data_IF_789133359113
#
_entry.id   IF_789133359113
#
_cell.length_a   1.000
_cell.length_b   1.000
_cell.length_c   1.000
_cell.angle_alpha   90.00
_cell.angle_beta   90.00
_cell.angle_gamma   90.00
#
_symmetry.space_group_name_H-M   'P 1'
#
loop_
_entity.id
_entity.type
_entity.pdbx_description
1 polymer ?
#
# COMPACT_ATOMS: atom_id res chain seq x y z
N UNK A 1 8.45 14.25 -13.60
CA UNK A 1 7.07 13.56 -13.42
C UNK A 1 5.68 14.49 -13.47
N UNK A 2 5.34 14.37 -14.10
CA UNK A 2 3.94 15.32 -14.18
C UNK A 2 2.50 14.83 -12.89
N UNK A 3 2.59 14.18 -12.79
CA UNK A 3 1.87 13.31 -11.63
C UNK A 3 2.13 13.61 -9.91
N UNK A 4 3.44 13.95 -9.95
CA UNK A 4 4.48 14.72 -8.71
C UNK A 4 3.75 16.41 -8.58
N UNK A 5 2.92 16.91 -9.47
CA UNK A 5 2.82 18.13 -9.32
C UNK A 5 1.56 18.32 -8.89
N UNK A 6 0.92 17.41 -8.91
CA UNK A 6 -1.29 17.18 -8.66
C UNK A 6 -1.30 17.31 -7.48
N UNK A 7 -0.76 16.37 -6.05
CA UNK A 7 -0.94 16.84 -4.60
C UNK A 7 0.23 17.75 -4.47
N UNK A 8 1.02 18.49 -4.90
CA UNK A 8 2.02 20.02 -4.73
C UNK A 8 0.94 20.92 -4.80
N UNK A 9 0.21 20.97 -6.21
CA UNK A 9 -1.00 21.93 -6.65
C UNK A 9 -2.49 21.53 -5.86
N UNK A 10 -2.55 20.78 -4.96
CA UNK A 10 -3.68 20.94 -3.93
C UNK A 10 -3.01 21.54 -2.52
N UNK A 11 -2.02 20.79 -2.11
CA UNK A 11 -1.34 21.29 -1.15
C UNK A 11 -1.29 23.03 -1.12
N UNK A 12 -0.62 23.59 -2.11
CA UNK A 12 -0.63 24.76 -2.17
C UNK A 12 -2.14 25.83 -2.09
N UNK A 13 -3.05 24.80 -2.72
CA UNK A 13 -4.50 25.59 -2.53
C UNK A 13 -5.15 25.67 -1.36
N UNK A 14 -4.59 24.30 -0.71
CA UNK A 14 -5.15 23.82 0.77
C UNK A 14 -4.26 24.95 1.31
N UNK A 15 -3.24 25.44 1.55
CA UNK A 15 -2.41 26.67 2.44
C UNK A 15 -3.61 28.02 2.10
N UNK A 16 -4.19 28.08 0.66
CA UNK A 16 -5.01 29.16 1.21
C UNK A 16 -6.47 29.35 1.43
N UNK A 17 -7.04 27.68 1.52
CA UNK A 17 -8.25 27.86 2.27
C UNK A 17 -8.56 26.05 2.66
N UNK A 18 -8.50 26.16 3.92
CA UNK A 18 -8.65 24.54 4.67
C UNK A 18 -9.91 24.45 4.54
N UNK A 19 -10.84 24.74 4.15
CA UNK A 19 -11.93 24.09 3.98
C UNK A 19 -12.32 23.13 2.73
N UNK A 20 -11.56 23.29 1.76
CA UNK A 20 -12.02 21.85 0.89
C UNK A 20 -10.79 20.75 0.92
N UNK A 21 -10.06 20.79 2.17
CA UNK A 21 -8.98 19.98 2.28
C UNK A 21 -9.10 18.47 2.25
N UNK A 22 -10.44 17.82 2.81
CA UNK A 22 -10.69 16.60 2.84
C UNK A 22 -11.33 16.00 1.41
N UNK A 23 -12.19 17.62 0.55
CA UNK A 23 -12.42 17.34 -1.05
C UNK A 23 -10.98 16.76 -1.93
N UNK A 24 -9.99 18.22 -1.59
CA UNK A 24 -8.60 17.78 -2.51
C UNK A 24 -8.46 16.55 -2.02
N UNK A 25 -8.04 16.05 -0.60
CA UNK A 25 -8.04 14.64 -0.46
C UNK A 25 -8.66 13.35 -0.92
N UNK A 26 -9.63 13.43 -0.80
CA UNK A 26 -10.11 12.62 -1.58
C UNK A 26 -10.03 12.34 -3.09
N UNK A 27 -10.42 13.87 -3.73
CA UNK A 27 -9.58 13.81 -5.40
C UNK A 27 -8.53 13.24 -5.84
N UNK A 28 -7.36 13.40 -4.56
CA UNK A 28 -5.61 12.43 -4.77
C UNK A 28 -6.25 11.36 -5.10
N UNK A 29 -6.90 10.63 -4.26
CA UNK A 29 -7.11 9.42 -3.79
C UNK A 29 -7.82 8.90 -5.11
N UNK A 30 -8.45 9.82 -5.22
CA UNK A 30 -9.53 8.90 -6.52
C UNK A 30 -8.02 8.76 -8.00
N UNK A 31 -7.73 10.01 -7.95
CA UNK A 31 -6.93 10.02 -9.20
C UNK A 31 -5.64 8.93 -9.05
N UNK A 32 -5.02 8.77 -8.15
CA UNK A 32 -3.98 7.69 -7.58
C UNK A 32 -4.98 5.99 -7.73
N UNK A 33 -6.05 5.99 -7.55
CA UNK A 33 -6.89 4.68 -7.51
C UNK A 33 -6.48 4.27 -9.40
N UNK A 34 -6.47 5.25 -10.03
CA UNK A 34 -6.85 5.47 -11.60
C UNK A 34 -5.25 5.24 -12.29
N UNK A 35 -4.36 5.78 -11.85
CA UNK A 35 -2.94 5.82 -12.28
C UNK A 35 -2.35 4.46 -11.76
N UNK A 36 -2.48 3.93 -10.51
CA UNK A 36 -2.06 2.97 -10.10
C UNK A 36 -3.04 1.64 -10.39
N UNK A 37 -3.85 1.32 -10.04
CA UNK A 37 -5.44 0.57 -10.55
C UNK A 37 -4.85 0.33 -12.11
N UNK A 38 -4.97 1.19 -12.80
CA UNK A 38 -5.24 1.14 -14.41
C UNK A 38 -3.80 0.68 -15.58
N UNK A 39 -2.83 0.80 -14.29
CA UNK A 39 -1.44 1.06 -14.92
C UNK A 39 -1.42 -0.58 -15.87
N UNK A 40 -0.64 -0.69 -16.66
CA UNK A 40 -0.33 -1.59 -17.93
C UNK A 40 1.19 -1.71 -17.85
N UNK A 41 1.54 -3.02 -17.71
CA UNK A 41 3.24 -2.95 -18.49
C UNK A 41 4.76 -2.30 -17.69
N UNK A 42 3.75 -1.66 -16.42
CA UNK A 42 4.67 -0.97 -15.72
C UNK A 42 4.99 -1.36 -14.44
N UNK A 43 6.43 -1.02 -14.20
CA UNK A 43 7.08 -1.86 -12.80
C UNK A 43 8.15 -3.46 -13.36
N UNK A 44 9.22 -3.31 -12.34
CA UNK A 44 10.30 -4.27 -12.79
C UNK A 44 9.48 -5.86 -12.42
N UNK A 45 8.43 -6.19 -11.83
CA UNK A 45 7.99 -7.13 -11.73
C UNK A 45 6.71 -7.39 -11.98
N UNK A 46 6.18 -6.77 -13.04
CA UNK A 46 5.14 -6.70 -13.87
C UNK A 46 4.67 -8.05 -14.37
N UNK A 47 5.53 -8.65 -15.65
CA UNK A 47 5.82 -9.85 -15.87
C UNK A 47 5.63 -11.62 -15.04
N UNK A 48 6.21 -10.86 -14.11
CA UNK A 48 6.18 -12.11 -13.21
C UNK A 48 5.56 -12.51 -12.22
N UNK A 49 4.31 -11.11 -12.01
CA UNK A 49 2.91 -11.00 -11.35
C UNK A 49 1.70 -11.96 -12.59
N UNK A 50 1.87 -11.12 -13.04
CA UNK A 50 1.25 -11.37 -14.57
C UNK A 50 1.47 -13.10 -15.27
N UNK A 51 2.50 -13.34 -15.41
CA UNK A 51 2.74 -15.21 -15.14
C UNK A 51 2.21 -15.59 -14.16
N UNK A 52 2.92 -15.82 -13.08
CA UNK A 52 2.48 -16.08 -11.60
C UNK A 52 0.66 -16.18 -11.54
N UNK A 53 -0.30 -14.84 -12.20
CA UNK A 53 -1.20 -15.14 -11.87
C UNK A 53 -2.16 -16.11 -12.59
N UNK A 54 -1.75 -16.37 -13.95
CA UNK A 54 -1.91 -16.88 -14.68
C UNK A 54 -1.43 -18.58 -14.56
N UNK A 55 -0.34 -18.58 -14.10
CA UNK A 55 -0.37 -20.22 -13.96
C UNK A 55 -0.62 -20.49 -12.37
N UNK A 56 -1.33 -19.74 -11.87
CA UNK A 56 -1.40 -19.95 -10.20
C UNK A 56 -1.95 -21.60 -10.08
N UNK A 57 -3.09 -22.00 -10.69
CA UNK A 57 -2.85 -23.62 -10.57
C UNK A 57 -2.36 -24.33 -11.08
N UNK A 58 -1.14 -24.49 -11.88
CA UNK A 58 -0.42 -25.07 -11.86
C UNK A 58 1.14 -24.98 -11.30
N UNK A 59 1.26 -23.87 -11.13
CA UNK A 59 2.06 -23.54 -9.90
C UNK A 59 2.02 -24.39 -8.45
N UNK A 60 0.16 -24.28 -8.13
CA UNK A 60 0.21 -24.89 -6.73
C UNK A 60 0.41 -25.98 -7.14
N UNK A 61 -0.51 -26.58 -7.97
CA UNK A 61 -0.15 -28.24 -7.83
C UNK A 61 1.29 -28.60 -8.36
N UNK A 62 2.29 -28.09 -8.21
CA UNK A 62 3.19 -28.42 -8.22
C UNK A 62 4.35 -27.94 -7.54
N UNK A 63 3.90 -26.55 -6.64
CA UNK A 63 4.92 -26.72 -5.86
C UNK A 63 4.92 -27.62 -4.18
N UNK A 64 5.77 -28.44 -4.18
CA UNK A 64 5.49 -28.81 -2.26
C UNK A 64 5.72 -28.05 -1.48
N UNK A 65 6.25 -26.80 -1.93
CA UNK A 65 7.06 -25.70 -1.16
C UNK A 65 6.28 -25.05 -0.66
N UNK A 66 5.84 -24.83 0.50
CA UNK A 66 5.11 -24.34 1.48
C UNK A 66 5.46 -23.22 1.24
N UNK A 67 4.84 -21.88 0.48
CA UNK A 67 5.61 -20.89 0.28
C UNK A 67 4.88 -19.85 1.06
N UNK A 68 6.76 -19.14 1.79
CA UNK A 68 6.41 -18.37 3.03
C UNK A 68 5.48 -16.90 3.15
N UNK A 69 4.62 -16.89 2.10
CA UNK A 69 3.85 -15.99 1.75
C UNK A 69 2.06 -15.87 1.98
N UNK A 70 1.59 -16.83 2.38
CA UNK A 70 -0.05 -17.57 2.47
C UNK A 70 -0.62 -16.08 2.06
N UNK A 71 -0.46 -15.22 2.66
CA UNK A 71 -1.64 -14.41 2.72
C UNK A 71 -1.53 -13.81 1.12
N UNK A 72 -0.31 -13.39 0.96
CA UNK A 72 -0.10 -13.05 -0.51
C UNK A 72 -0.52 -13.55 -1.92
N UNK A 73 -0.15 -15.23 -1.28
CA UNK A 73 -0.97 -16.29 -2.27
C UNK A 73 -2.35 -16.64 -2.29
N UNK A 74 -3.19 -16.33 -0.77
CA UNK A 74 -4.66 -15.98 -1.25
C UNK A 74 -5.20 -15.12 -1.96
N UNK A 75 -4.66 -13.40 -1.81
CA UNK A 75 -4.63 -12.43 -2.49
C UNK A 75 -4.78 -13.05 -4.29
N UNK A 76 -3.81 -13.72 -4.85
CA UNK A 76 -3.43 -14.17 -6.06
C UNK A 76 -4.04 -14.75 -6.71
N UNK A 77 -5.06 -15.44 -6.00
CA UNK A 77 -6.41 -16.30 -6.66
C UNK A 77 -6.89 -15.61 -7.66
N UNK A 78 -7.10 -15.92 -9.50
CA UNK A 78 -7.30 -15.69 -10.27
C UNK A 78 -9.11 -15.83 -10.31
N UNK A 79 -9.48 -16.71 -9.05
CA UNK A 79 -11.23 -16.90 -9.05
C UNK A 79 -11.50 -15.63 -8.31
N UNK A 80 -10.54 -14.86 -7.48
CA UNK A 80 -11.23 -13.55 -6.61
C UNK A 80 -11.34 -12.44 -8.08
N UNK A 81 -10.72 -12.59 -8.74
CA UNK A 81 -10.80 -11.43 -9.62
C UNK A 81 -11.26 -11.82 -10.97
N UNK A 82 -12.36 -12.82 -11.45
CA UNK A 82 -12.51 -13.65 -12.27
C UNK A 82 -11.96 -13.47 -13.71
N UNK A 83 -10.71 -14.19 -13.03
CA UNK A 83 -9.76 -14.54 -14.46
C UNK A 83 -8.82 -13.50 -14.57
N UNK A 84 -9.64 -11.93 -14.57
CA UNK A 84 -8.76 -10.21 -14.79
C UNK A 84 -7.60 -9.94 -13.82
N UNK A 85 -6.14 -10.35 -14.42
CA UNK A 85 -5.15 -9.74 -14.11
C UNK A 85 -5.06 -8.21 -13.56
N UNK A 86 -6.23 -7.27 -14.59
CA UNK A 86 -6.20 -6.12 -14.62
C UNK A 86 -7.42 -5.71 -13.15
N UNK A 87 -8.37 -6.41 -13.10
CA UNK A 87 -9.00 -6.46 -11.57
C UNK A 87 -7.77 -6.99 -10.44
N UNK A 88 -7.19 -7.97 -10.80
CA UNK A 88 -6.44 -8.22 -9.58
C UNK A 88 -5.65 -6.64 -8.97
N UNK A 89 -4.51 -6.52 -10.61
CA UNK A 89 -3.89 -4.76 -10.20
C UNK A 89 -4.57 -4.31 -9.66
N UNK A 90 -5.99 -3.64 -9.74
CA UNK A 90 -6.88 -2.41 -9.39
C UNK A 90 -7.07 -2.84 -8.43
N UNK A 91 -7.65 -4.19 -8.07
CA UNK A 91 -8.09 -4.58 -6.45
C UNK A 91 -6.11 -4.16 -5.37
N UNK A 92 -5.11 -4.70 -5.94
CA UNK A 92 -3.98 -4.92 -4.97
C UNK A 92 -3.39 -2.98 -4.50
N UNK A 93 -3.53 -2.43 -5.80
CA UNK A 93 -3.38 -0.90 -5.67
C UNK A 93 -4.46 -0.28 -4.51
N UNK A 94 -6.24 -0.35 -4.91
CA UNK A 94 -6.72 -0.15 -3.82
C UNK A 94 -6.94 -0.47 -2.04
N UNK A 95 -5.84 -1.52 -1.94
CA UNK A 95 -5.33 -1.89 -0.76
C UNK A 95 -4.44 -1.08 -0.23
N UNK A 96 -3.36 -0.73 -1.30
CA UNK A 96 -2.37 -0.23 -0.57
C UNK A 96 -2.24 1.13 -0.67
N UNK A 97 -3.28 1.57 -1.38
CA UNK A 97 -3.76 2.99 -1.23
C UNK A 97 -4.61 3.66 -0.44
N UNK A 98 -5.65 2.93 0.15
CA UNK A 98 -6.23 2.81 1.63
C UNK A 98 -5.43 2.69 3.11
N UNK A 99 -4.67 1.80 3.02
CA UNK A 99 -3.17 2.05 4.42
C UNK A 99 -2.47 2.86 4.35
N UNK A 100 -2.16 3.62 3.11
CA UNK A 100 -0.96 5.00 2.98
C UNK A 100 -2.60 6.46 2.79
N UNK A 101 -3.20 6.19 2.28
CA UNK A 101 -4.24 7.50 2.72
C UNK A 101 -5.15 7.11 4.52
N UNK A 102 -5.20 6.35 4.61
CA UNK A 102 -5.83 6.05 6.00
C UNK A 102 -4.70 6.54 6.78
N UNK A 103 -3.43 6.45 6.91
CA UNK A 103 -1.84 6.93 8.10
C UNK A 103 -1.58 8.39 7.67
N UNK A 104 -2.11 8.84 6.39
CA UNK A 104 -2.07 10.05 5.86
C UNK A 104 -2.80 10.96 5.99
N UNK A 105 -4.06 10.64 6.66
CA UNK A 105 -5.30 11.35 7.08
C UNK A 105 -5.21 11.87 8.31
N UNK A 106 -4.16 10.85 9.34
CA UNK A 106 -3.95 11.00 10.82
C UNK A 106 -2.98 11.86 11.23
N UNK A 107 -2.15 12.31 9.82
CA UNK A 107 -1.16 13.43 9.99
C UNK A 107 -1.25 14.55 10.32
N UNK A 108 -0.41 15.49 10.79
CA UNK A 108 -0.97 17.01 10.84
C UNK A 108 -1.20 18.08 9.42
N UNK A 109 -0.47 17.27 8.37
CA UNK A 109 -0.86 17.80 7.27
C UNK A 109 -1.02 17.08 6.20
N UNK A 110 -2.15 16.25 5.84
CA UNK A 110 -2.34 14.91 4.92
C UNK A 110 -2.50 15.10 3.64
N UNK A 111 -2.38 16.52 3.38
CA UNK A 111 -2.04 16.36 1.69
C UNK A 111 -0.60 16.24 1.69
N UNK A 112 -0.01 16.92 2.29
CA UNK A 112 1.67 16.99 2.37
C UNK A 112 2.37 15.69 3.30
N UNK A 113 1.57 15.22 3.62
CA UNK A 113 2.70 13.72 4.04
C UNK A 113 1.84 12.51 2.73
N UNK A 114 0.83 12.64 1.76
CA UNK A 114 1.01 12.42 0.34
C UNK A 114 1.85 12.51 -0.20
N UNK A 115 1.89 14.16 -0.74
CA UNK A 115 2.91 14.71 -1.66
C UNK A 115 4.38 14.30 -1.03
N UNK A 116 4.78 13.88 0.16
CA UNK A 116 6.15 13.53 0.74
C UNK A 116 6.47 12.03 0.62
N UNK A 117 4.97 11.15 0.27
CA UNK A 117 4.93 9.59 -0.16
C UNK A 117 5.07 9.67 -1.50
N UNK A 118 5.16 10.26 -2.17
CA UNK A 118 4.89 10.14 -3.58
C UNK A 118 6.21 9.79 -4.43
N UNK A 119 7.38 9.91 -4.31
CA UNK A 119 8.62 9.40 -4.74
C UNK A 119 8.87 8.66 -4.83
N UNK A 120 9.19 7.88 -3.18
CA UNK A 120 9.14 6.28 -2.96
C UNK A 120 8.04 5.19 -3.12
N UNK A 121 6.96 5.69 -1.75
CA UNK A 121 5.99 4.82 -1.70
C UNK A 121 5.10 4.55 -3.08
N UNK A 122 4.43 5.89 -3.41
CA UNK A 122 3.47 6.14 -4.64
C UNK A 122 4.18 5.40 -6.10
N UNK A 123 5.38 6.08 -6.44
CA UNK A 123 5.64 5.95 -7.73
C UNK A 123 6.57 4.82 -7.46
N UNK A 124 8.06 4.51 -6.73
CA UNK A 124 8.73 3.24 -6.81
C UNK A 124 8.09 1.84 -6.11
N UNK A 125 7.17 1.99 -4.95
CA UNK A 125 6.78 0.75 -4.33
C UNK A 125 5.40 0.14 -5.10
N UNK A 126 4.37 1.89 -5.00
CA UNK A 126 3.17 1.32 -5.47
C UNK A 126 3.04 1.10 -6.86
N UNK A 127 3.94 1.53 -8.25
CA UNK A 127 4.15 1.04 -9.36
C UNK A 127 5.02 -0.38 -9.67
N UNK A 128 5.57 -0.54 -9.03
CA UNK A 128 7.00 -1.04 -8.70
C UNK A 128 6.42 -3.03 -9.00
N UNK A 129 5.91 -3.09 -7.20
CA UNK A 129 5.77 -3.92 -6.24
C UNK A 129 4.67 -4.48 -5.32
N UNK A 130 3.95 -4.75 -6.35
CA UNK A 130 2.79 -5.09 -5.53
C UNK A 130 2.57 -5.77 -4.49
N UNK A 131 3.10 -6.89 -4.00
CA UNK A 131 3.99 -7.83 -2.98
C UNK A 131 4.09 -6.42 -1.99
N UNK A 132 5.16 -5.54 -1.86
CA UNK A 132 5.84 -4.77 -1.00
C UNK A 132 4.97 -3.60 -1.06
N UNK A 133 3.85 -3.09 -1.87
CA UNK A 133 2.83 -2.00 -1.58
C UNK A 133 1.92 -2.73 -0.78
N UNK A 134 1.24 -3.76 -0.76
CA UNK A 134 0.65 -4.60 0.43
C UNK A 134 0.66 -4.63 1.68
N UNK A 135 2.01 -5.15 1.47
CA UNK A 135 2.69 -5.66 2.76
C UNK A 135 2.75 -3.93 3.96
N UNK A 136 3.07 -3.02 2.63
CA UNK A 136 3.37 -1.71 3.58
C UNK A 136 2.12 -0.94 3.83
N UNK A 137 1.30 -0.70 2.89
CA UNK A 137 0.14 -0.75 3.37
C UNK A 137 -0.62 -1.28 4.91
N UNK A 138 -0.46 -2.61 5.00
CA UNK A 138 -1.12 -3.27 6.62
C UNK A 138 -0.13 -3.07 7.26
N UNK A 139 1.36 -2.03 6.93
CA UNK A 139 2.11 -1.98 8.47
C UNK A 139 1.92 -0.52 8.47
N UNK A 140 1.19 0.25 7.86
CA UNK A 140 0.58 1.72 7.57
C UNK A 140 -0.34 1.75 8.76
N UNK A 141 -1.79 1.11 8.28
CA UNK A 141 -2.96 0.69 9.25
C UNK A 141 -2.17 0.30 10.62
N UNK A 142 -1.56 -0.32 10.78
CA UNK A 142 -1.06 -0.93 12.23
C UNK A 142 -0.56 -0.13 12.85
N UNK A 143 0.40 1.07 12.24
CA UNK A 143 1.03 2.22 13.21
C UNK A 143 0.02 3.11 13.57
N UNK A 144 -1.55 3.12 12.49
CA UNK A 144 -2.31 3.75 13.12
C UNK A 144 -3.04 3.53 14.04
N UNK A 145 -3.28 2.59 14.28
CA UNK A 145 -4.25 1.69 15.43
C UNK A 145 -3.30 2.01 16.79
N UNK A 146 -2.16 1.45 16.24
CA UNK A 146 -1.41 1.60 17.78
C UNK A 146 -0.93 2.90 18.43
N UNK A 147 -0.90 3.89 17.21
CA UNK A 147 -1.08 5.28 17.76
C UNK A 147 -2.84 5.77 18.06
N UNK A 148 -3.68 4.82 18.05
CA UNK A 148 -4.82 5.20 18.52
C UNK A 148 -5.06 4.68 19.65
N UNK A 149 -4.43 3.94 20.57
CA UNK A 149 -3.89 2.74 21.51
C UNK A 149 -4.80 1.76 21.41
N UNK A 150 -5.23 1.18 20.07
CA UNK A 150 -5.47 -0.03 19.65
C UNK A 150 -4.77 -1.20 19.57
N UNK A 151 -3.81 -1.39 20.26
CA UNK A 151 -2.28 -2.22 20.09
C UNK A 151 -3.30 -3.72 19.59
N UNK A 152 -4.37 -4.31 20.20
CA UNK A 152 -4.33 -5.57 19.79
C UNK A 152 -4.93 -5.57 18.30
N UNK A 153 -5.34 -4.54 17.43
CA UNK A 153 -5.61 -4.99 16.32
C UNK A 153 -4.25 -4.14 15.47
N UNK A 154 -3.99 -3.52 15.71
CA UNK A 154 -2.48 -2.90 15.43
C UNK A 154 -1.55 -3.94 15.26
N UNK A 155 -1.07 -4.90 16.25
CA UNK A 155 -0.44 -6.24 16.09
C UNK A 155 -0.83 -7.23 15.13
N UNK A 156 -2.63 -7.67 15.00
CA UNK A 156 -3.11 -8.14 13.73
C UNK A 156 -2.62 -7.77 12.78
N UNK A 157 -2.74 -6.55 12.20
CA UNK A 157 -1.86 -5.73 10.67
C UNK A 157 -1.18 -5.83 10.68
N UNK A 158 0.33 -5.98 12.02
CA UNK A 158 1.38 -6.72 11.71
C UNK A 158 1.57 -7.77 11.28
N UNK A 159 0.86 -8.73 12.07
CA UNK A 159 1.18 -10.14 11.05
C UNK A 159 0.94 -10.19 10.09
N UNK A 160 -0.25 -9.90 9.40
CA UNK A 160 -0.59 -9.97 8.03
C UNK A 160 0.55 -9.30 7.06
N UNK A 161 0.93 -8.00 7.91
CA UNK A 161 1.65 -7.08 6.96
C UNK A 161 3.16 -8.48 6.90
N UNK A 162 3.56 -9.17 7.93
CA UNK A 162 4.67 -9.72 8.02
C UNK A 162 4.37 -11.62 6.89
N UNK A 163 3.21 -11.62 6.73
CA UNK A 163 2.70 -12.77 6.38
C UNK A 163 2.61 -12.41 4.29
N UNK A 164 2.49 -10.98 4.28
CA UNK A 164 2.90 -10.72 2.97
C UNK A 164 3.91 -10.71 2.56
N UNK A 165 4.90 -10.36 3.20
CA UNK A 165 6.61 -9.95 2.88
C UNK A 165 7.31 -9.64 4.33
N UNK A 166 8.36 -10.44 3.99
CA UNK A 166 9.04 -10.62 5.32
C UNK A 166 9.95 -9.30 5.73
N UNK A 167 10.72 -8.40 4.90
CA UNK A 167 11.02 -7.61 5.01
C UNK A 167 10.92 -6.35 5.54
N UNK A 168 9.47 -6.47 6.10
CA UNK A 168 8.75 -5.37 7.05
C UNK A 168 9.25 -5.94 8.83
N UNK A 169 10.29 -6.90 8.61
CA UNK A 169 10.79 -6.92 9.95
C UNK A 169 11.43 -5.50 10.60
N UNK A 170 12.09 -5.47 9.48
CA UNK A 170 13.05 -4.14 10.04
C UNK A 170 12.38 -3.32 10.24
N UNK A 171 10.60 -3.06 9.97
CA UNK A 171 10.48 -1.65 9.75
C UNK A 171 9.77 -1.96 11.24
N UNK A 172 9.19 -3.22 11.52
CA UNK A 172 8.82 -3.37 13.12
C UNK A 172 9.84 -3.10 14.10
N UNK A 173 11.22 -3.57 13.77
CA UNK A 173 11.85 -3.29 14.78
C UNK A 173 12.55 -1.61 14.50
N UNK A 174 12.49 -0.98 13.92
CA UNK A 174 12.54 0.59 13.92
C UNK A 174 11.06 1.01 14.31
N UNK A 175 10.27 0.91 14.51
CA UNK A 175 8.89 1.07 15.21
C UNK A 175 9.19 0.98 16.93
N UNK A 176 9.81 -0.21 17.14
CA UNK A 176 9.91 -0.72 18.23
C UNK A 176 10.99 0.42 19.29
N UNK A 177 11.95 0.16 18.47
CA UNK A 177 12.90 1.36 18.95
C UNK A 177 12.52 2.96 19.31
N UNK A 178 11.50 3.71 18.39
CA UNK A 178 11.06 4.79 18.18
C UNK A 178 10.25 4.74 19.57
N UNK A 179 8.88 4.10 19.86
CA UNK A 179 8.40 3.87 21.23
C UNK A 179 8.83 3.98 21.97
N UNK A 180 10.31 3.62 22.68
CA UNK A 180 10.81 3.77 23.17
C UNK A 180 11.34 5.06 23.71
N UNK A 181 11.58 6.04 22.48
CA UNK A 181 12.03 7.59 22.53
C UNK A 181 11.43 8.57 22.90
N UNK A 182 9.82 7.99 22.53
CA UNK A 182 8.88 8.74 22.79
C UNK A 182 8.10 8.83 24.46
N UNK A 183 8.71 8.04 25.22
CA UNK A 183 7.97 7.82 26.58
C UNK A 183 9.12 8.21 27.58
N UNK A 184 9.98 8.39 27.01
CA UNK A 184 11.37 9.65 27.77
C UNK A 184 11.50 10.86 27.85
#
# INVERSE_FOLDING_TARGET
>A
NLFFLIPVFFWLLNKKNDKFENFYFFFIFLFYVIILGLRHNIGNDWHAYQSNFYNYFDLKLNSSSITSNYFFDLLSNPNLYFGSFEAYNLVTSLIFLIGLFIFSYYQQDKIFAITLSYPYLLLFVGMGYIRQSISISLFLIAITLIFKNRLFFGLIFIFLSLLTHKMIIISCLILLFSVKFVYY
#
